data_IF_798440047854
#
_entry.id   IF_798440047854
#
_cell.length_a   1.000
_cell.length_b   1.000
_cell.length_c   1.000
_cell.angle_alpha   90.00
_cell.angle_beta   90.00
_cell.angle_gamma   90.00
#
_symmetry.space_group_name_H-M   'P 1'
#
loop_
_entity.id
_entity.type
_entity.pdbx_description
1 polymer ?
#
# COMPACT_ATOMS: atom_id res chain seq x y z
N UNK A 1 62.27 29.08 -43.28
CA UNK A 1 61.63 27.82 -43.68
C UNK A 1 60.49 27.34 -43.11
N UNK A 2 58.76 27.32 -44.57
CA UNK A 2 58.14 26.77 -44.57
C UNK A 2 56.63 26.46 -43.29
N UNK A 3 55.72 27.24 -43.54
CA UNK A 3 54.71 27.32 -44.46
C UNK A 3 53.53 27.34 -44.05
N UNK A 4 52.44 28.38 -44.35
CA UNK A 4 51.45 28.28 -43.95
C UNK A 4 50.08 27.55 -45.10
N UNK A 5 49.82 26.53 -44.60
CA UNK A 5 48.77 25.50 -45.27
C UNK A 5 47.23 25.50 -45.20
N UNK A 6 46.07 26.42 -46.38
CA UNK A 6 45.20 26.52 -45.90
C UNK A 6 44.29 25.59 -46.55
N UNK A 7 43.28 24.94 -45.42
CA UNK A 7 42.30 23.91 -45.86
C UNK A 7 41.31 24.89 -45.95
N UNK A 8 40.55 24.68 -47.29
CA UNK A 8 38.84 24.65 -47.40
C UNK A 8 38.55 23.48 -47.92
N UNK A 9 37.59 22.62 -47.25
CA UNK A 9 36.69 21.81 -47.94
C UNK A 9 34.63 22.52 -48.32
N UNK A 10 34.84 23.24 -48.94
CA UNK A 10 34.22 22.60 -49.77
C UNK A 10 32.60 21.47 -49.91
N UNK A 11 31.49 22.56 -49.82
CA UNK A 11 30.20 21.94 -50.02
C UNK A 11 29.43 20.56 -50.04
N UNK A 12 28.41 20.77 -49.27
CA UNK A 12 27.49 19.63 -48.60
C UNK A 12 26.52 19.50 -49.91
N UNK A 13 26.15 18.70 -51.07
CA UNK A 13 24.70 19.51 -52.04
C UNK A 13 23.68 18.31 -50.89
N UNK A 14 22.43 19.32 -50.73
CA UNK A 14 21.24 19.27 -50.31
C UNK A 14 20.28 18.45 -50.73
N UNK A 15 20.00 17.24 -50.16
CA UNK A 15 19.66 15.96 -50.62
C UNK A 15 17.96 16.19 -49.47
N UNK A 16 16.89 16.90 -50.25
CA UNK A 16 15.43 17.21 -49.78
C UNK A 16 15.55 15.25 -49.54
N UNK A 17 14.59 14.94 -49.03
CA UNK A 17 13.54 13.77 -48.30
C UNK A 17 12.33 14.15 -47.95
N UNK A 18 11.36 13.44 -49.05
CA UNK A 18 9.99 14.03 -49.33
C UNK A 18 9.06 13.90 -47.72
N UNK A 19 8.54 14.54 -47.10
CA UNK A 19 7.52 14.40 -45.97
C UNK A 19 6.91 13.93 -46.37
N UNK A 20 6.85 12.04 -45.75
CA UNK A 20 5.24 11.44 -45.80
C UNK A 20 4.99 11.25 -44.66
N UNK A 21 3.57 12.07 -45.08
CA UNK A 21 1.99 12.09 -44.46
C UNK A 21 2.13 10.80 -44.49
N UNK A 22 2.40 10.34 -43.04
CA UNK A 22 1.39 9.00 -42.58
C UNK A 22 0.30 9.61 -41.34
N UNK A 23 -1.05 9.10 -43.14
CA UNK A 23 -2.41 8.94 -42.09
C UNK A 23 -2.39 8.56 -41.12
N UNK A 24 -3.04 9.24 -39.82
CA UNK A 24 -3.09 8.56 -39.07
C UNK A 24 -5.16 7.93 -38.86
N UNK A 25 -4.72 6.64 -39.29
CA UNK A 25 -6.19 5.94 -39.01
C UNK A 25 -6.76 6.00 -37.34
N UNK A 26 -7.33 6.78 -37.44
CA UNK A 26 -8.73 6.83 -36.00
C UNK A 26 -9.54 5.40 -36.05
N UNK A 27 -9.03 4.55 -35.24
CA UNK A 27 -10.23 3.08 -35.65
C UNK A 27 -10.56 3.66 -34.19
N UNK A 28 -11.65 4.60 -34.38
CA UNK A 28 -12.94 4.63 -33.19
C UNK A 28 -13.17 3.13 -32.93
N UNK A 29 -12.79 2.33 -31.59
CA UNK A 29 -13.12 1.50 -31.19
C UNK A 29 -14.61 2.23 -29.77
N UNK A 30 -15.85 1.08 -30.34
CA UNK A 30 -16.34 1.61 -30.00
C UNK A 30 -16.62 0.89 -28.45
N UNK A 31 -16.89 1.51 -27.30
CA UNK A 31 -17.03 1.01 -26.18
C UNK A 31 -18.59 0.28 -26.08
N UNK A 32 -17.92 -1.31 -26.20
CA UNK A 32 -18.79 -2.05 -25.81
C UNK A 32 -18.99 -2.27 -24.57
N UNK A 33 -20.12 -1.85 -23.49
CA UNK A 33 -20.28 -1.49 -21.89
C UNK A 33 -20.53 -3.17 -21.81
N UNK A 34 -19.62 -3.91 -21.70
CA UNK A 34 -19.36 -5.38 -20.91
C UNK A 34 -19.85 -5.17 -19.48
N UNK A 35 -20.81 -5.61 -19.27
CA UNK A 35 -21.23 -6.05 -18.02
C UNK A 35 -20.13 -6.88 -16.99
N UNK A 36 -19.90 -6.50 -16.17
CA UNK A 36 -18.90 -6.71 -14.88
C UNK A 36 -19.32 -7.61 -14.44
N UNK A 37 -19.47 -8.68 -14.90
CA UNK A 37 -20.10 -10.07 -13.81
C UNK A 37 -19.62 -10.10 -12.63
N UNK A 38 -20.11 -10.20 -11.77
CA UNK A 38 -19.77 -10.16 -9.90
C UNK A 38 -18.99 -11.62 -9.68
N UNK A 39 -17.68 -11.12 -9.95
CA UNK A 39 -16.47 -11.76 -9.54
C UNK A 39 -16.08 -11.70 -8.05
N UNK A 40 -16.92 -12.11 -7.12
CA UNK A 40 -16.63 -12.61 -5.89
C UNK A 40 -15.46 -11.62 -4.56
N UNK A 41 -16.37 -10.44 -4.04
CA UNK A 41 -16.34 -9.80 -3.56
C UNK A 41 -15.43 -9.76 -1.76
N UNK A 42 -13.80 -9.55 -2.48
CA UNK A 42 -13.06 -9.44 -1.17
C UNK A 42 -13.58 -8.01 -0.41
N UNK A 43 -14.06 -8.35 0.79
CA UNK A 43 -13.82 -7.42 1.59
C UNK A 43 -13.01 -6.50 1.99
N UNK A 44 -12.09 -6.41 1.19
CA UNK A 44 -10.97 -5.54 1.28
C UNK A 44 -10.31 -4.55 0.44
N UNK A 45 -12.15 -4.18 0.19
CA UNK A 45 -12.22 -2.54 -1.03
C UNK A 45 -11.98 -1.17 0.69
N UNK A 46 -10.93 -1.08 0.58
CA UNK A 46 -10.22 -0.13 1.27
C UNK A 46 -10.76 1.36 1.11
N UNK A 47 -11.89 2.23 1.53
CA UNK A 47 -11.16 3.45 1.30
C UNK A 47 -12.21 4.68 2.37
N UNK A 48 -12.87 3.99 2.11
CA UNK A 48 -14.21 5.22 2.79
C UNK A 48 -15.20 4.51 4.34
N UNK A 49 -15.13 3.28 4.30
CA UNK A 49 -15.71 2.80 5.24
C UNK A 49 -15.06 3.08 6.46
N UNK A 50 -13.81 2.92 6.61
CA UNK A 50 -12.95 3.36 7.85
C UNK A 50 -13.17 5.05 8.37
N UNK A 51 -13.36 5.63 7.99
CA UNK A 51 -13.78 7.38 8.00
C UNK A 51 -15.10 7.39 8.47
N UNK A 52 -15.94 6.28 7.70
CA UNK A 52 -17.58 6.73 7.34
C UNK A 52 -18.17 6.21 8.92
N UNK A 53 -17.69 5.40 9.54
CA UNK A 53 -18.69 4.61 11.07
C UNK A 53 -18.35 5.30 12.12
N UNK A 54 -18.56 6.58 12.64
CA UNK A 54 -17.51 7.42 13.25
C UNK A 54 -18.43 7.39 14.23
N UNK A 55 -19.99 6.97 14.15
CA UNK A 55 -20.83 7.23 15.02
C UNK A 55 -21.21 6.26 16.21
N UNK A 56 -20.74 4.96 15.85
CA UNK A 56 -20.71 4.11 17.36
C UNK A 56 -20.22 4.20 17.83
N UNK A 57 -20.83 4.09 19.45
CA UNK A 57 -20.60 3.86 20.93
C UNK A 57 -18.74 3.14 20.81
N UNK A 58 -18.08 4.37 21.73
CA UNK A 58 -16.88 3.50 22.19
C UNK A 58 -17.42 1.94 22.80
N UNK A 59 -16.46 0.59 22.48
CA UNK A 59 -17.64 -0.86 22.95
C UNK A 59 -16.92 -0.45 24.46
N UNK A 60 -17.93 -1.32 25.48
CA UNK A 60 -17.46 -1.54 26.33
C UNK A 60 -16.31 -2.52 26.97
N UNK A 61 -15.21 -1.98 27.24
CA UNK A 61 -13.83 -3.02 27.07
C UNK A 61 -13.65 -3.63 28.31
N UNK A 62 -14.87 -3.55 29.03
CA UNK A 62 -14.43 -4.04 30.42
C UNK A 62 -15.17 -5.45 30.56
N UNK A 63 -14.99 -6.31 29.24
CA UNK A 63 -14.77 -7.77 28.95
C UNK A 63 -13.62 -8.49 29.45
N UNK A 64 -13.57 -9.57 29.87
CA UNK A 64 -12.26 -9.97 30.78
C UNK A 64 -11.53 -10.82 29.36
N UNK A 65 -11.90 -11.55 28.00
CA UNK A 65 -11.17 -11.66 27.03
C UNK A 65 -11.21 -11.51 25.84
N UNK A 66 -10.78 -10.20 25.44
CA UNK A 66 -10.47 -9.85 24.37
C UNK A 66 -9.09 -9.83 24.09
N UNK A 67 -7.97 -9.76 24.93
CA UNK A 67 -6.65 -9.69 24.89
C UNK A 67 -6.10 -8.10 24.88
N UNK A 68 -4.66 -7.47 24.90
CA UNK A 68 -4.66 -6.50 24.68
C UNK A 68 -4.88 -5.60 23.70
N UNK A 69 -5.65 -4.14 23.87
CA UNK A 69 -5.81 -3.27 22.62
C UNK A 69 -5.16 -3.37 21.39
N UNK A 70 -3.80 -3.60 21.47
CA UNK A 70 -2.87 -3.82 20.31
C UNK A 70 -1.24 -4.07 20.66
N UNK A 71 -1.07 -4.85 19.62
CA UNK A 71 0.65 -5.36 20.28
C UNK A 71 1.63 -4.28 19.14
N UNK A 72 2.56 -3.53 19.40
CA UNK A 72 4.09 -3.04 18.69
C UNK A 72 4.30 -4.50 18.00
N UNK A 73 4.88 -5.46 18.00
CA UNK A 73 5.35 -6.70 17.56
C UNK A 73 4.49 -7.74 17.40
N UNK A 74 4.68 -8.03 16.27
CA UNK A 74 3.85 -9.89 15.85
C UNK A 74 5.11 -10.99 15.58
N UNK A 75 4.96 -11.34 16.94
CA UNK A 75 6.04 -12.35 17.06
C UNK A 75 6.06 -13.79 17.02
N UNK A 76 4.74 -14.05 16.37
CA UNK A 76 3.87 -15.36 16.05
C UNK A 76 3.17 -15.16 15.15
N UNK A 77 2.79 -16.10 14.41
CA UNK A 77 1.43 -16.43 13.85
C UNK A 77 0.18 -16.56 14.47
N UNK A 78 0.25 -16.92 15.71
CA UNK A 78 -0.52 -16.98 16.66
C UNK A 78 -0.86 -15.37 17.58
N UNK A 79 0.10 -14.77 18.03
CA UNK A 79 0.04 -13.53 17.77
C UNK A 79 -0.80 -12.80 16.83
N UNK A 80 -0.38 -12.63 15.58
CA UNK A 80 -1.51 -12.09 14.40
C UNK A 80 -2.96 -12.81 14.71
N UNK A 81 -3.29 -14.26 15.11
CA UNK A 81 -4.36 -14.64 15.01
C UNK A 81 -4.96 -13.82 16.41
N UNK A 82 -4.57 -14.07 17.47
CA UNK A 82 -4.96 -13.52 18.29
C UNK A 82 -5.68 -11.72 18.47
N UNK A 83 -5.33 -11.31 17.58
CA UNK A 83 -5.89 -9.76 17.08
C UNK A 83 -6.66 -9.71 16.18
N UNK A 84 -6.66 -10.48 15.21
CA UNK A 84 -7.23 -10.78 13.78
C UNK A 84 -8.66 -10.75 13.92
N UNK A 85 -9.07 -10.13 12.69
CA UNK A 85 -10.81 -9.58 12.68
C UNK A 85 -11.56 -11.12 12.21
N UNK A 86 -12.79 -11.22 11.96
CA UNK A 86 -13.48 -12.25 11.44
C UNK A 86 -13.03 -12.27 9.61
N UNK A 87 -12.49 -11.98 9.31
CA UNK A 87 -11.77 -11.85 7.95
C UNK A 87 -10.11 -12.39 8.05
N UNK A 88 -9.69 -12.96 9.21
CA UNK A 88 -8.28 -12.79 9.14
C UNK A 88 -7.28 -11.85 9.28
N UNK A 89 -7.45 -11.00 8.95
CA UNK A 89 -6.37 -9.53 8.89
C UNK A 89 -6.25 -8.80 10.23
N UNK A 90 -4.96 -7.93 10.38
CA UNK A 90 -5.08 -7.22 11.76
C UNK A 90 -4.37 -6.09 10.55
N UNK A 91 -4.96 -4.79 11.13
CA UNK A 91 -5.07 -3.44 10.85
C UNK A 91 -3.47 -2.69 11.92
N UNK A 92 -2.83 -2.17 10.81
CA UNK A 92 -1.54 -1.71 11.63
C UNK A 92 -1.68 -0.18 11.35
N UNK A 93 -0.95 0.64 12.23
CA UNK A 93 -0.81 1.99 12.22
C UNK A 93 1.25 2.43 12.17
N UNK A 94 1.55 2.77 11.70
CA UNK A 94 3.00 3.09 11.85
C UNK A 94 3.58 4.70 11.86
N UNK A 95 4.40 5.43 12.65
CA UNK A 95 4.82 6.42 12.02
C UNK A 95 5.70 6.57 10.51
N UNK A 96 5.39 7.86 9.93
CA UNK A 96 6.32 7.82 8.64
C UNK A 96 7.07 8.50 8.88
N UNK A 97 8.59 8.10 8.52
CA UNK A 97 10.12 8.61 8.63
C UNK A 97 10.11 9.93 8.21
N UNK A 98 10.83 10.76 8.88
CA UNK A 98 11.38 11.76 8.51
C UNK A 98 9.85 12.91 8.97
N UNK A 99 9.12 12.46 9.43
CA UNK A 99 7.76 13.52 10.11
C UNK A 99 7.61 13.48 11.79
N UNK A 100 7.46 14.08 12.01
CA UNK A 100 8.04 14.27 13.98
C UNK A 100 6.16 13.35 13.75
N UNK A 101 6.62 12.48 15.24
CA UNK A 101 5.75 11.44 15.61
C UNK A 101 4.60 11.97 16.24
N UNK A 102 3.19 11.68 16.10
CA UNK A 102 2.53 12.16 17.47
C UNK A 102 1.72 11.07 18.50
N UNK A 103 1.97 11.68 19.53
CA UNK A 103 1.80 10.47 20.72
C UNK A 103 0.05 10.68 20.49
N UNK A 104 -0.32 9.10 21.02
CA UNK A 104 0.39 8.33 21.67
C UNK A 104 1.38 7.36 20.53
N UNK A 105 0.96 7.47 19.10
CA UNK A 105 1.96 6.50 18.44
C UNK A 105 2.85 6.73 18.00
N UNK A 106 4.07 5.98 18.27
CA UNK A 106 5.50 6.44 18.58
C UNK A 106 5.87 5.43 18.04
N UNK A 107 5.96 4.36 18.43
CA UNK A 107 6.58 3.00 18.17
C UNK A 107 6.57 2.90 16.77
N UNK A 108 7.45 1.86 16.24
CA UNK A 108 7.53 1.81 14.99
C UNK A 108 6.08 0.72 14.46
N UNK A 109 5.44 0.51 15.38
CA UNK A 109 4.26 -0.46 14.18
C UNK A 109 3.20 -0.42 15.97
N UNK A 110 1.90 -0.46 15.60
CA UNK A 110 0.40 -0.59 15.99
C UNK A 110 0.02 -1.95 15.74
N UNK A 111 -0.58 -3.09 15.74
CA UNK A 111 -1.21 -3.79 15.34
C UNK A 111 -2.57 -4.20 16.19
N UNK A 112 -3.58 -3.42 15.75
CA UNK A 112 -4.57 -3.22 16.03
C UNK A 112 -5.60 -4.60 16.75
N UNK A 113 -6.26 -4.72 17.94
CA UNK A 113 -7.07 -5.57 17.94
C UNK A 113 -8.08 -5.94 17.57
N UNK A 114 -8.35 -6.33 16.42
CA UNK A 114 -9.63 -6.03 15.34
C UNK A 114 -10.86 -7.07 16.17
N UNK A 115 -10.96 -7.61 16.75
CA UNK A 115 -11.56 -8.14 18.00
C UNK A 115 -12.73 -7.00 18.73
N UNK A 116 -11.58 -5.79 19.45
CA UNK A 116 -12.11 -4.43 19.93
C UNK A 116 -12.27 -3.27 19.33
N UNK A 117 -11.49 -3.07 18.30
CA UNK A 117 -11.67 -2.38 17.39
C UNK A 117 -11.12 -2.25 15.94
N UNK A 118 -13.06 -2.21 15.10
CA UNK A 118 -12.69 -2.97 13.36
C UNK A 118 -12.11 -1.67 13.01
N UNK A 119 -11.95 0.01 13.31
CA UNK A 119 -11.64 0.13 12.51
C UNK A 119 -10.15 1.45 12.80
N UNK A 120 -9.56 1.73 12.10
CA UNK A 120 -8.23 2.64 12.77
C UNK A 120 -9.11 3.87 13.46
N UNK A 121 -9.78 4.65 12.97
CA UNK A 121 -10.32 6.02 13.36
C UNK A 121 -11.19 5.60 15.07
N UNK A 122 -11.80 4.51 14.98
CA UNK A 122 -12.16 3.92 16.09
C UNK A 122 -11.32 3.58 17.35
N UNK A 123 -9.69 2.91 16.78
CA UNK A 123 -8.86 2.71 18.06
C UNK A 123 -8.30 3.90 18.27
N UNK A 124 -7.63 5.06 17.02
CA UNK A 124 -7.20 6.15 17.01
C UNK A 124 -8.25 6.67 18.34
N UNK A 125 -9.29 7.26 18.06
CA UNK A 125 -10.23 7.69 19.09
C UNK A 125 -10.56 7.41 20.74
N UNK A 126 -10.17 5.42 21.17
CA UNK A 126 -9.56 5.11 21.94
C UNK A 126 -8.46 6.05 23.13
N UNK A 127 -7.63 6.45 21.94
CA UNK A 127 -6.43 7.47 22.95
C UNK A 127 -7.42 8.79 23.62
N UNK A 128 -6.98 9.21 24.64
CA UNK A 128 -7.81 10.53 24.87
C UNK A 128 -6.95 11.63 24.24
N UNK A 129 -6.00 11.59 23.63
CA UNK A 129 -5.15 12.76 22.76
C UNK A 129 -5.65 12.96 21.81
N UNK A 130 -6.17 11.37 21.34
CA UNK A 130 -6.90 11.47 19.61
C UNK A 130 -8.79 11.34 19.92
N UNK A 131 -8.70 11.65 20.80
CA UNK A 131 -10.61 11.07 20.76
C UNK A 131 -11.36 12.06 20.07
N UNK A 132 -10.92 13.27 19.61
CA UNK A 132 -11.17 13.93 18.77
C UNK A 132 -11.19 13.84 17.41
N UNK A 133 -10.49 13.45 17.43
CA UNK A 133 -10.18 13.12 15.90
C UNK A 133 -11.53 13.15 14.95
N UNK A 134 -11.73 13.75 13.65
CA UNK A 134 -12.62 13.56 12.58
C UNK A 134 -12.31 12.49 11.60
N UNK A 135 -13.01 11.90 10.85
CA UNK A 135 -13.17 11.32 9.69
C UNK A 135 -12.28 12.21 8.53
N UNK A 136 -12.26 13.19 8.34
CA UNK A 136 -11.19 14.59 7.69
C UNK A 136 -9.70 14.16 8.09
N UNK A 137 -10.03 14.38 9.89
CA UNK A 137 -8.77 14.86 10.15
C UNK A 137 -7.39 12.71 10.42
N UNK A 138 -8.20 12.11 9.79
CA UNK A 138 -7.67 10.59 9.74
C UNK A 138 -7.49 10.51 8.39
N UNK A 139 -8.04 10.94 7.50
CA UNK A 139 -7.77 10.88 6.03
C UNK A 139 -6.49 11.57 5.56
N UNK A 140 -6.40 13.35 6.51
CA UNK A 140 -5.33 13.44 6.37
C UNK A 140 -4.63 13.12 6.77
N UNK A 141 -4.00 12.43 7.87
CA UNK A 141 -2.99 12.10 8.81
C UNK A 141 -2.64 10.52 8.60
N UNK A 142 -3.78 9.91 7.77
CA UNK A 142 -2.99 8.38 7.06
C UNK A 142 -3.25 8.32 5.52
N UNK A 143 -4.41 8.55 5.07
CA UNK A 143 -4.51 8.19 4.04
C UNK A 143 -4.27 9.13 2.88
N UNK A 144 -3.87 10.36 3.04
CA UNK A 144 -3.17 11.10 2.04
C UNK A 144 -1.94 11.77 2.15
N UNK A 145 -1.27 11.56 1.14
CA UNK A 145 -0.04 11.33 1.25
C UNK A 145 0.97 12.27 1.03
N UNK A 146 0.64 13.75 0.94
CA UNK A 146 1.06 15.37 1.06
C UNK A 146 1.00 15.56 2.68
N UNK A 147 0.14 14.62 3.39
CA UNK A 147 -0.28 15.24 4.33
C UNK A 147 0.25 14.10 5.79
N UNK A 148 0.29 12.60 5.20
CA UNK A 148 -0.11 11.45 6.14
C UNK A 148 1.18 12.06 7.30
N UNK A 149 0.84 11.41 8.29
CA UNK A 149 2.22 11.37 9.17
C UNK A 149 2.13 9.84 9.48
N UNK A 150 1.21 9.17 9.56
CA UNK A 150 1.20 7.68 10.04
C UNK A 150 0.54 6.83 8.69
N UNK A 151 1.40 5.94 8.38
CA UNK A 151 0.99 4.65 7.42
C UNK A 151 -0.20 4.19 8.14
N UNK A 152 -1.36 3.34 7.33
CA UNK A 152 -2.19 2.48 7.91
C UNK A 152 -2.19 1.33 6.95
N UNK A 153 -2.69 0.07 7.01
CA UNK A 153 -2.88 -0.82 5.97
C UNK A 153 -3.07 -2.20 7.09
N UNK A 154 -3.15 -3.19 6.39
CA UNK A 154 -3.39 -4.68 6.85
C UNK A 154 -2.50 -5.25 7.15
N UNK A 155 -2.33 -6.61 7.98
CA UNK A 155 -1.46 -7.46 7.72
C UNK A 155 -2.32 -9.07 8.17
N UNK A 156 -2.22 -9.60 7.00
CA UNK A 156 -2.77 -11.31 7.07
C UNK A 156 -1.65 -12.61 6.41
N UNK A 157 -2.38 -13.79 6.90
CA UNK A 157 -0.98 -14.62 6.69
C UNK A 157 -1.84 -15.69 6.11
N UNK A 158 -1.39 -16.09 5.12
CA UNK A 158 -2.28 -16.96 4.38
C UNK A 158 -1.12 -18.47 4.36
N UNK A 159 -1.07 -19.78 5.23
CA UNK A 159 -0.29 -20.46 5.41
C UNK A 159 -0.12 -21.60 4.00
N UNK A 160 -1.29 -21.73 2.88
CA UNK A 160 -1.34 -22.27 2.02
C UNK A 160 -0.68 -21.53 0.63
N UNK A 161 -0.72 -20.72 0.72
CA UNK A 161 -0.40 -19.87 -0.89
C UNK A 161 1.11 -19.64 -0.59
N UNK A 162 2.31 -19.77 -1.63
CA UNK A 162 3.66 -20.01 -1.40
C UNK A 162 4.12 -18.72 -1.87
N UNK A 163 4.59 -18.14 -0.79
CA UNK A 163 5.21 -16.54 -1.07
C UNK A 163 6.10 -16.68 -2.49
N UNK A 164 6.03 -15.22 -3.25
CA UNK A 164 7.00 -15.63 -4.78
C UNK A 164 8.72 -16.12 -4.42
N UNK A 165 9.29 -15.68 -3.56
CA UNK A 165 10.66 -16.21 -3.45
C UNK A 165 11.05 -16.63 -2.47
N UNK A 166 9.95 -17.32 -1.57
CA UNK A 166 10.59 -17.91 -0.01
C UNK A 166 9.70 -19.28 0.01
N UNK A 167 9.10 -19.56 -0.98
CA UNK A 167 7.99 -20.99 -1.00
C UNK A 167 7.07 -20.90 0.22
N UNK A 168 6.42 -21.98 0.75
CA UNK A 168 5.61 -21.87 1.38
C UNK A 168 4.94 -21.28 2.51
N UNK A 169 3.75 -20.80 2.36
CA UNK A 169 3.28 -19.69 3.62
C UNK A 169 3.89 -18.39 2.89
N UNK A 170 2.74 -17.33 3.20
CA UNK A 170 3.28 -15.96 2.50
C UNK A 170 2.23 -15.40 3.93
N UNK A 171 2.51 -14.32 4.37
CA UNK A 171 2.44 -12.82 5.20
C UNK A 171 1.98 -11.72 4.07
N UNK A 172 1.06 -11.31 3.84
CA UNK A 172 1.15 -10.38 2.94
C UNK A 172 0.58 -8.78 4.05
N UNK A 173 0.94 -7.87 3.43
CA UNK A 173 0.50 -6.47 4.05
C UNK A 173 0.04 -5.56 3.02
N UNK A 174 -1.21 -4.92 3.06
CA UNK A 174 -1.67 -3.94 2.08
C UNK A 174 -1.26 -2.40 2.69
N UNK A 175 -1.47 -1.59 2.08
CA UNK A 175 -1.40 -0.07 2.76
C UNK A 175 -2.18 1.11 2.48
N UNK A 176 -2.77 1.61 2.88
CA UNK A 176 -3.83 2.42 2.34
C UNK A 176 -3.18 3.91 1.80
N UNK A 177 -4.49 4.65 0.93
CA UNK A 177 -3.43 5.52 0.24
C UNK A 177 -5.21 6.19 -0.53
N UNK A 178 -5.34 7.44 -0.63
CA UNK A 178 -6.22 8.29 -1.54
C UNK A 178 -6.12 8.46 -3.04
N UNK A 179 -6.71 7.44 -3.61
CA UNK A 179 -7.01 7.23 -4.88
C UNK A 179 -6.61 7.95 -6.12
N UNK A 180 -6.83 9.30 -5.63
CA UNK A 180 -5.96 10.67 -6.80
C UNK A 180 -5.04 10.96 -6.64
N UNK A 181 -4.54 11.42 -8.19
CA UNK A 181 -3.07 12.18 -8.09
C UNK A 181 -1.82 12.13 -7.37
N UNK A 182 -1.88 12.99 -6.43
CA UNK A 182 -0.26 13.29 -5.78
C UNK A 182 -0.73 12.20 -5.03
N UNK A 183 -2.19 11.49 -4.58
CA UNK A 183 -2.10 10.57 -3.41
C UNK A 183 -1.54 9.23 -3.63
N UNK A 184 -0.89 8.97 -4.69
CA UNK A 184 -0.79 7.68 -5.40
C UNK A 184 0.42 7.24 -4.59
N UNK A 185 0.50 6.51 -4.47
CA UNK A 185 1.81 5.59 -3.40
C UNK A 185 2.99 5.32 -4.93
N UNK A 186 4.06 5.58 -4.36
CA UNK A 186 5.30 5.30 -5.03
C UNK A 186 6.19 3.87 -4.68
N UNK A 187 7.03 3.71 -5.72
CA UNK A 187 7.75 2.86 -4.70
C UNK A 187 8.53 2.83 -3.37
N UNK A 188 9.07 4.11 -3.50
CA UNK A 188 9.79 4.70 -2.20
C UNK A 188 8.48 4.07 -1.34
N UNK A 189 7.40 4.54 -1.00
CA UNK A 189 6.42 4.51 -0.10
C UNK A 189 6.17 3.08 -0.30
N UNK A 190 6.60 2.35 -0.84
CA UNK A 190 6.29 0.68 -0.38
C UNK A 190 7.30 0.03 0.40
N UNK A 191 8.67 0.89 -0.01
CA UNK A 191 9.98 0.31 0.53
C UNK A 191 9.95 0.77 2.05
N UNK A 192 9.40 2.10 1.95
CA UNK A 192 9.33 2.39 3.76
C UNK A 192 8.81 2.10 4.43
N UNK A 193 6.97 1.46 3.55
CA UNK A 193 6.09 0.74 4.72
C UNK A 193 6.95 -0.81 4.49
N UNK A 194 7.53 -1.39 3.48
CA UNK A 194 7.91 -2.88 3.92
C UNK A 194 9.42 -3.04 4.77
N UNK A 195 9.80 -1.97 4.90
CA UNK A 195 11.77 -1.69 6.03
C UNK A 195 10.83 -1.91 7.44
N UNK A 196 9.45 -1.47 7.90
CA UNK A 196 9.08 -1.40 9.13
C UNK A 196 8.55 -2.36 9.72
N UNK A 197 7.62 -2.70 8.34
CA UNK A 197 6.85 -3.96 8.56
C UNK A 197 7.63 -5.28 8.60
N UNK A 198 8.65 -5.39 8.02
CA UNK A 198 10.09 -6.32 8.45
C UNK A 198 10.48 -6.57 9.49
N UNK A 199 10.26 -5.62 10.04
CA UNK A 199 10.97 -5.48 11.66
C UNK A 199 10.16 -5.81 12.93
N UNK A 200 8.86 -5.36 12.42
CA UNK A 200 7.89 -5.21 13.26
C UNK A 200 6.90 -6.85 13.50
N UNK A 201 7.27 -7.34 11.84
CA UNK A 201 6.32 -8.84 11.95
C UNK A 201 7.49 -9.80 11.82
N UNK A 202 8.27 -10.27 13.20
CA UNK A 202 9.09 -10.79 13.35
C UNK A 202 9.29 -12.49 12.84
N UNK A 203 7.69 -12.94 13.20
CA UNK A 203 7.56 -14.77 12.83
C UNK A 203 7.70 -14.80 11.10
N UNK A 204 7.67 -13.65 10.39
CA UNK A 204 7.49 -13.55 9.21
C UNK A 204 8.50 -12.95 8.14
N UNK A 205 9.71 -12.29 8.83
CA UNK A 205 10.88 -11.58 7.97
C UNK A 205 10.60 -11.84 6.65
N UNK A 206 11.09 -12.71 6.14
CA UNK A 206 11.71 -12.98 4.50
C UNK A 206 10.39 -13.73 4.53
N UNK A 207 8.97 -13.29 4.36
CA UNK A 207 7.87 -13.84 3.32
C UNK A 207 7.09 -13.04 3.64
N UNK A 208 7.14 -11.43 3.89
CA UNK A 208 6.08 -10.46 3.86
C UNK A 208 5.91 -10.16 2.52
N UNK A 209 5.08 -10.29 1.70
CA UNK A 209 4.39 -9.58 0.75
C UNK A 209 3.72 -8.39 0.32
N UNK A 210 3.63 -7.72 -0.88
CA UNK A 210 2.62 -6.50 -1.17
C UNK A 210 1.74 -7.29 -1.40
N UNK A 211 0.41 -6.68 -1.21
CA UNK A 211 -0.87 -7.12 -1.60
C UNK A 211 -1.22 -6.01 -2.09
N UNK A 212 -1.58 -5.66 -3.47
CA UNK A 212 -2.46 -4.15 -3.64
C UNK A 212 -3.87 -4.48 -3.51
N UNK A 213 -4.39 -3.73 -3.31
CA UNK A 213 -5.88 -3.79 -2.88
C UNK A 213 -7.13 -2.42 -4.06
N UNK A 214 -6.58 -2.00 -4.34
CA UNK A 214 -7.31 -0.82 -5.67
C UNK A 214 -6.72 -1.74 -6.98
N UNK A 215 -7.84 -1.06 -8.00
CA UNK A 215 -7.17 -1.41 -9.44
C UNK A 215 -6.20 -0.26 -10.21
N UNK A 216 -6.21 0.64 -9.30
CA UNK A 216 -4.68 1.55 -9.69
C UNK A 216 -3.27 1.22 -8.77
N UNK A 217 -3.38 0.76 -7.81
CA UNK A 217 -2.37 -0.24 -6.69
C UNK A 217 -1.70 -1.47 -7.87
N UNK A 218 -2.72 -2.20 -8.08
CA UNK A 218 -2.90 -3.08 -9.17
C UNK A 218 -1.88 -3.38 -10.21
N UNK A 219 -2.21 -2.77 -11.32
CA UNK A 219 -1.75 -1.54 -12.22
C UNK A 219 -0.39 -1.76 -12.23
N UNK A 220 0.11 -0.58 -11.13
CA UNK A 220 1.16 0.14 -10.70
C UNK A 220 2.33 -1.18 -10.28
N UNK A 221 1.71 -2.02 -9.92
CA UNK A 221 2.45 -3.04 -8.58
C UNK A 221 2.47 -4.59 -9.88
N UNK A 222 1.81 -4.56 -10.82
CA UNK A 222 1.86 -5.37 -11.97
C UNK A 222 3.47 -4.64 -13.17
N UNK A 223 3.15 -3.96 -12.91
CA UNK A 223 4.40 -2.80 -13.85
C UNK A 223 6.09 -2.83 -12.99
N UNK A 224 5.42 -2.41 -11.92
CA UNK A 224 6.58 -2.60 -10.89
C UNK A 224 7.48 -3.94 -10.72
N UNK A 225 6.79 -4.85 -10.83
CA UNK A 225 6.84 -5.82 -10.09
C UNK A 225 8.39 -6.27 -9.67
N UNK A 226 9.16 -6.57 -10.84
CA UNK A 226 10.56 -6.92 -10.95
C UNK A 226 11.46 -5.59 -9.96
N UNK A 227 10.85 -4.55 -10.43
CA UNK A 227 11.69 -3.58 -9.58
C UNK A 227 11.52 -3.36 -7.96
N UNK A 228 10.03 -3.68 -7.81
CA UNK A 228 9.83 -3.94 -6.47
C UNK A 228 10.75 -5.12 -6.23
N UNK A 229 10.80 -6.45 -6.64
CA UNK A 229 11.51 -7.47 -6.38
C UNK A 229 12.82 -7.85 -5.97
N UNK A 230 13.81 -6.16 -6.83
CA UNK A 230 15.09 -5.83 -7.13
C UNK A 230 15.19 -5.19 -5.57
N UNK A 231 14.29 -4.48 -4.82
CA UNK A 231 14.25 -3.77 -3.81
C UNK A 231 14.04 -4.77 -2.46
N UNK A 232 14.03 -5.88 -2.65
CA UNK A 232 13.45 -6.69 -1.61
C UNK A 232 11.75 -6.89 -1.89
N UNK A 233 11.05 -6.05 -1.88
CA UNK A 233 9.65 -6.29 -2.00
C UNK A 233 9.37 -7.47 -3.00
N UNK A 234 8.45 -8.60 -2.75
CA UNK A 234 7.84 -9.91 -3.23
C UNK A 234 6.54 -9.14 -3.54
N UNK A 235 5.83 -9.48 -4.58
CA UNK A 235 4.48 -8.88 -4.79
C UNK A 235 3.44 -10.30 -5.03
N UNK A 236 1.99 -10.23 -4.41
CA UNK A 236 1.23 -11.13 -4.72
C UNK A 236 -0.09 -10.51 -4.75
N UNK A 237 -0.99 -10.86 -5.61
CA UNK A 237 -2.46 -10.57 -6.46
C UNK A 237 -3.19 -11.20 -5.57
N UNK A 238 -4.68 -10.64 -5.66
CA UNK A 238 -5.51 -11.18 -5.19
C UNK A 238 -5.46 -12.83 -5.56
N UNK A 239 -5.85 -12.76 -6.98
CA UNK A 239 -5.83 -14.38 -7.74
C UNK A 239 -4.88 -15.46 -7.44
N UNK A 240 -3.60 -15.47 -6.72
CA UNK A 240 -2.69 -16.00 -6.51
C UNK A 240 -3.00 -16.11 -4.86
N UNK A 241 -4.14 -15.89 -4.24
CA UNK A 241 -4.18 -16.36 -2.54
C UNK A 241 -4.92 -17.88 -2.76
N UNK A 242 -4.87 -18.55 -1.72
CA UNK A 242 -5.53 -19.50 -1.26
C UNK A 242 -5.74 -19.69 0.17
#
# INVERSE_FOLDING_TARGET
MTGLSRFRPKGLPGNGLPIRLLAAAAVISACESAKQDDAGVLDGGVDARDAEQSDADLPDVSGPDAGPWFMTTLTSSGALAGLAGPTGDVKYLSPVAGVTPRPPITEPCYFQNMNVFDYHLRFLRSFTELSTLTATDYRDLVLRRPTRIWWGGGVKHYPATPHPSAGQGVTVWTVYHEVAGADRLSSDDLVAVHSILSECVGFSPDRLAFLPTDPFQTTFARQERAALLGRGIAVIFAEELR
#
